data_IF_874966133671
#
_entry.id   IF_874966133671
#
_cell.length_a   1.000
_cell.length_b   1.000
_cell.length_c   1.000
_cell.angle_alpha   90.00
_cell.angle_beta   90.00
_cell.angle_gamma   90.00
#
_symmetry.space_group_name_H-M   'P 1'
#
loop_
_entity.id
_entity.type
_entity.pdbx_description
1 polymer ?
#
# COMPACT_ATOMS: atom_id res chain seq x y z
N UNK A 1 -2.75 55.77 -21.05
CA UNK A 1 -4.06 56.09 -21.44
C UNK A 1 -3.81 54.47 -22.40
N UNK A 2 -4.12 53.32 -21.67
CA UNK A 2 -4.97 51.88 -22.70
C UNK A 2 -3.69 51.32 -23.11
N UNK A 3 -3.31 50.35 -22.97
CA UNK A 3 -4.42 48.87 -23.57
C UNK A 3 -4.71 48.60 -24.83
N UNK A 4 -4.55 47.25 -25.37
CA UNK A 4 -3.53 46.12 -25.43
C UNK A 4 -3.42 45.09 -26.51
N UNK A 5 -3.06 44.29 -26.51
CA UNK A 5 -3.12 42.63 -27.27
C UNK A 5 -2.61 42.65 -28.93
N UNK A 6 -2.26 42.48 -29.34
CA UNK A 6 -2.63 40.71 -29.87
C UNK A 6 -0.91 40.49 -30.80
N UNK A 7 -0.32 39.13 -30.71
CA UNK A 7 -0.95 37.56 -30.07
C UNK A 7 0.27 36.55 -30.20
N UNK A 8 -0.13 35.52 -29.18
CA UNK A 8 1.00 34.70 -28.92
C UNK A 8 1.12 33.65 -29.73
N UNK A 9 1.91 33.24 -30.72
CA UNK A 9 2.02 32.23 -32.03
C UNK A 9 2.51 30.98 -31.05
N UNK A 10 1.94 29.86 -30.87
CA UNK A 10 2.16 28.61 -30.94
C UNK A 10 3.31 27.89 -29.93
N UNK A 11 2.50 27.90 -28.87
CA UNK A 11 2.99 26.60 -27.91
C UNK A 11 2.75 25.53 -28.83
N UNK A 12 3.80 24.39 -29.53
CA UNK A 12 4.14 23.18 -29.51
C UNK A 12 3.55 22.48 -28.39
N UNK A 13 2.74 21.72 -28.42
CA UNK A 13 2.63 20.35 -27.20
C UNK A 13 3.87 19.50 -27.38
N UNK A 14 4.69 19.64 -26.49
CA UNK A 14 6.37 19.42 -25.83
C UNK A 14 4.92 18.06 -24.68
N UNK A 15 4.86 17.45 -25.11
CA UNK A 15 4.48 15.72 -23.92
C UNK A 15 5.03 15.93 -23.01
N UNK A 16 4.68 16.07 -21.72
CA UNK A 16 5.04 16.47 -20.37
C UNK A 16 5.41 15.21 -19.72
N UNK A 17 6.24 14.81 -20.10
CA UNK A 17 7.00 13.28 -19.14
C UNK A 17 6.50 13.45 -17.55
N UNK A 18 5.71 12.89 -16.73
CA UNK A 18 5.77 12.19 -15.69
C UNK A 18 6.64 13.20 -14.73
N UNK A 19 5.94 14.03 -13.73
CA UNK A 19 5.64 14.68 -12.53
C UNK A 19 5.09 13.69 -11.67
N UNK A 20 5.22 13.21 -11.28
CA UNK A 20 4.76 12.45 -9.79
C UNK A 20 5.36 13.03 -8.76
N UNK A 21 4.80 13.64 -7.39
CA UNK A 21 5.15 13.83 -6.48
C UNK A 21 5.67 15.37 -6.21
N UNK A 22 5.10 16.37 -6.70
CA UNK A 22 5.76 17.66 -5.74
C UNK A 22 5.62 17.77 -4.32
N UNK A 23 6.65 17.49 -3.74
CA UNK A 23 6.26 18.11 -2.36
C UNK A 23 5.87 19.18 -2.01
N UNK A 24 5.04 19.12 -1.31
CA UNK A 24 4.08 20.16 -0.78
C UNK A 24 5.27 21.26 0.18
N UNK A 25 5.68 21.59 -0.51
CA UNK A 25 6.53 22.97 0.54
C UNK A 25 5.85 24.28 1.22
N UNK A 26 5.56 24.41 2.96
CA UNK A 26 5.11 25.62 3.29
C UNK A 26 6.02 26.15 3.81
N UNK A 27 6.42 28.03 3.30
CA UNK A 27 7.47 28.79 3.73
C UNK A 27 6.19 29.37 5.10
N UNK A 28 7.15 29.47 6.23
CA UNK A 28 6.24 29.89 6.89
C UNK A 28 7.76 30.79 7.71
N UNK A 29 8.04 32.31 8.35
CA UNK A 29 9.34 32.86 8.57
C UNK A 29 10.10 32.55 8.14
N UNK A 30 10.99 32.61 6.89
CA UNK A 30 12.18 32.58 6.45
C UNK A 30 12.44 31.27 6.66
N UNK A 31 11.77 30.14 6.96
CA UNK A 31 11.94 28.75 7.64
C UNK A 31 10.97 27.81 6.24
N UNK A 32 11.79 26.60 5.85
CA UNK A 32 11.07 26.02 5.10
C UNK A 32 11.14 24.69 5.73
N UNK A 33 9.78 24.49 5.76
CA UNK A 33 9.15 23.28 6.48
C UNK A 33 9.05 22.38 5.24
N UNK A 34 9.33 21.47 5.09
CA UNK A 34 9.16 19.91 4.29
C UNK A 34 7.92 19.49 4.87
N UNK A 35 6.98 19.18 4.27
CA UNK A 35 5.72 18.89 4.38
C UNK A 35 5.71 17.28 3.36
N UNK A 36 6.12 16.47 4.50
CA UNK A 36 6.23 15.22 3.58
C UNK A 36 4.62 14.52 3.49
N UNK A 37 3.97 14.92 2.45
CA UNK A 37 2.67 14.43 2.12
C UNK A 37 3.00 12.56 2.31
N UNK A 38 2.82 11.99 2.95
CA UNK A 38 2.80 10.64 3.06
C UNK A 38 1.78 9.76 2.51
N UNK A 39 1.02 10.34 1.30
CA UNK A 39 0.19 9.62 0.55
C UNK A 39 0.88 8.82 -0.59
N UNK A 40 1.74 8.02 0.18
CA UNK A 40 1.78 6.93 -0.91
C UNK A 40 0.69 6.21 -1.17
N UNK A 41 0.12 5.54 -2.42
CA UNK A 41 -0.92 5.01 -2.48
C UNK A 41 -0.64 3.70 -1.87
N UNK A 42 -1.80 3.12 -0.79
CA UNK A 42 -1.78 2.15 -0.07
C UNK A 42 -1.89 1.12 -0.87
N UNK A 43 -1.08 0.56 -1.27
CA UNK A 43 -1.45 -1.12 -1.95
C UNK A 43 -2.18 -1.99 -0.95
N UNK A 44 -3.63 -1.93 -1.54
CA UNK A 44 -5.02 -3.04 -0.66
C UNK A 44 -3.80 -4.14 -0.68
N UNK A 45 -4.19 -4.22 1.01
CA UNK A 45 -3.74 -5.50 1.65
C UNK A 45 -5.04 -6.41 1.55
N UNK A 46 -5.43 -7.74 1.33
CA UNK A 46 -6.32 -8.75 1.16
C UNK A 46 -6.36 -9.22 2.33
N UNK A 47 -6.93 -9.74 3.03
CA UNK A 47 -6.80 -10.27 4.47
C UNK A 47 -6.58 -12.18 4.13
N UNK A 48 -5.80 -12.49 4.87
CA UNK A 48 -4.90 -14.36 4.11
C UNK A 48 -4.74 -14.03 2.70
N UNK A 49 -4.21 -13.50 1.87
CA UNK A 49 -3.53 -13.61 0.95
C UNK A 49 -1.74 -12.93 1.26
N UNK A 50 -1.48 -14.32 1.72
CA UNK A 50 -0.23 -13.70 2.53
C UNK A 50 1.00 -13.33 1.73
N UNK A 51 0.97 -14.02 0.39
CA UNK A 51 1.81 -13.68 -1.01
C UNK A 51 1.90 -12.69 -1.97
N UNK A 52 0.47 -12.50 -1.71
CA UNK A 52 -0.18 -11.03 -2.47
C UNK A 52 -0.27 -11.64 -4.24
N UNK A 53 -0.75 -13.06 -4.23
CA UNK A 53 -0.80 -13.24 -5.52
C UNK A 53 -2.49 -13.21 -5.95
N UNK A 54 -3.79 -13.13 -5.30
CA UNK A 54 -4.77 -12.75 -5.42
C UNK A 54 -5.64 -13.99 -5.09
N UNK A 55 -5.06 -14.83 -4.31
CA UNK A 55 -5.62 -16.72 -4.46
C UNK A 55 -5.17 -16.71 -2.41
N UNK A 56 -6.65 -16.68 -1.74
CA UNK A 56 -6.11 -16.96 -0.83
C UNK A 56 -6.30 -18.78 -0.55
N UNK A 57 -5.21 -19.38 -0.38
CA UNK A 57 -4.56 -21.00 -0.51
C UNK A 57 -4.15 -21.53 0.25
N UNK A 58 -3.73 -22.59 0.78
CA UNK A 58 -2.84 -23.33 1.69
C UNK A 58 -1.17 -23.16 1.00
N UNK A 59 -0.98 -21.72 0.21
CA UNK A 59 0.64 -21.31 0.24
C UNK A 59 0.95 -20.16 1.24
N UNK A 60 -0.41 -19.66 1.08
CA UNK A 60 -0.36 -18.32 2.85
C UNK A 60 -0.45 -19.37 3.67
N UNK A 61 -0.67 -20.65 3.79
CA UNK A 61 -0.76 -21.23 4.85
C UNK A 61 0.38 -21.02 5.41
N UNK A 62 1.31 -21.75 4.85
CA UNK A 62 2.47 -22.47 4.59
C UNK A 62 3.41 -21.28 4.90
N UNK A 63 2.93 -20.00 4.51
CA UNK A 63 3.73 -19.07 4.77
C UNK A 63 3.91 -18.08 5.62
N UNK A 64 2.86 -18.33 6.19
CA UNK A 64 2.31 -17.62 7.64
C UNK A 64 3.14 -18.84 8.64
N UNK A 65 2.79 -20.41 8.83
CA UNK A 65 3.74 -20.92 9.65
C UNK A 65 5.13 -20.82 9.50
N UNK A 66 5.56 -20.42 8.46
CA UNK A 66 7.50 -20.55 8.16
C UNK A 66 7.14 -18.73 9.01
N UNK A 67 6.97 -18.00 9.31
CA UNK A 67 7.04 -16.84 9.88
C UNK A 67 7.02 -17.24 10.82
N UNK A 68 6.17 -17.79 11.43
CA UNK A 68 5.92 -18.41 12.99
C UNK A 68 6.79 -19.35 13.85
N UNK A 69 7.60 -20.02 12.83
CA UNK A 69 8.33 -20.99 12.98
C UNK A 69 10.23 -20.18 12.84
N UNK A 70 10.00 -18.77 12.67
CA UNK A 70 11.53 -17.57 12.61
C UNK A 70 11.97 -18.40 11.19
N UNK A 71 11.38 -19.33 10.24
CA UNK A 71 12.02 -19.88 8.92
C UNK A 71 12.48 -18.81 7.74
N UNK A 72 11.10 -18.28 7.83
CA UNK A 72 11.21 -16.66 6.72
C UNK A 72 10.29 -15.45 7.02
N UNK A 73 10.63 -14.58 7.31
CA UNK A 73 9.93 -13.66 8.32
C UNK A 73 9.06 -13.11 6.39
N UNK A 74 7.67 -12.34 7.10
CA UNK A 74 6.91 -11.64 6.20
C UNK A 74 7.10 -10.36 6.27
N UNK A 75 7.47 -9.74 5.00
CA UNK A 75 7.44 -7.85 4.77
C UNK A 75 5.71 -7.37 5.61
N UNK A 76 5.99 -6.19 5.90
CA UNK A 76 4.64 -5.40 6.25
C UNK A 76 3.51 -5.67 5.67
N UNK A 77 3.57 -5.33 4.27
CA UNK A 77 2.03 -6.16 3.71
C UNK A 77 1.32 -7.76 3.86
N UNK A 78 2.62 -8.68 4.19
CA UNK A 78 2.01 -10.09 4.55
C UNK A 78 2.08 -10.35 5.45
N UNK A 79 2.68 -9.57 6.94
CA UNK A 79 2.15 -9.49 8.29
C UNK A 79 0.67 -8.77 8.13
N UNK A 80 0.43 -7.85 7.83
CA UNK A 80 -0.91 -7.52 7.52
C UNK A 80 -1.87 -8.40 7.47
N UNK A 81 -1.41 -9.10 6.22
CA UNK A 81 -2.10 -9.85 5.63
C UNK A 81 -2.54 -11.48 6.42
N UNK A 82 -1.21 -11.50 6.94
CA UNK A 82 -1.61 -12.80 7.84
C UNK A 82 -2.04 -12.61 9.19
N UNK A 83 -1.82 -11.63 9.96
CA UNK A 83 -2.83 -11.10 11.37
C UNK A 83 -4.36 -10.59 10.74
N UNK A 84 -4.92 -12.13 10.40
CA UNK A 84 -6.24 -12.19 10.20
C UNK A 84 -7.48 -11.78 11.18
N UNK A 85 -6.93 -11.86 12.52
CA UNK A 85 -7.88 -11.55 13.60
C UNK A 85 -7.65 -10.31 14.20
N UNK A 86 -6.98 -9.14 13.70
CA UNK A 86 -6.56 -7.71 13.55
C UNK A 86 -6.39 -8.06 15.78
N UNK A 87 -5.27 -8.55 15.87
CA UNK A 87 -4.40 -8.40 17.38
C UNK A 87 -3.26 -8.01 17.09
N UNK A 88 -2.49 -7.50 15.98
CA UNK A 88 -1.29 -7.54 16.05
C UNK A 88 -0.13 -8.45 16.36
N UNK A 89 -0.72 -9.68 16.18
CA UNK A 89 0.49 -10.94 16.19
C UNK A 89 -0.38 -11.86 15.61
N UNK A 90 1.20 -12.54 14.21
CA UNK A 90 0.94 -13.39 13.44
C UNK A 90 0.92 -14.96 14.17
N UNK A 91 0.12 -15.85 14.36
CA UNK A 91 0.46 -16.86 15.31
C UNK A 91 -0.82 -18.05 14.46
N UNK A 92 -0.79 -19.26 15.50
CA UNK A 92 -1.09 -20.26 14.70
C UNK A 92 -2.76 -19.91 15.18
N UNK A 93 -3.11 -18.98 16.03
CA UNK A 93 -5.00 -18.56 15.35
C UNK A 93 -5.24 -18.17 14.24
N UNK A 94 -4.17 -17.69 13.33
CA UNK A 94 -4.29 -16.72 12.12
C UNK A 94 -4.47 -17.91 11.03
N UNK A 95 -3.36 -18.89 11.25
CA UNK A 95 -3.14 -19.83 10.48
C UNK A 95 -4.79 -20.91 10.46
N UNK A 96 -5.44 -20.92 11.60
CA UNK A 96 -6.56 -21.95 11.93
C UNK A 96 -8.16 -21.12 10.88
N UNK A 97 -7.88 -19.61 10.97
CA UNK A 97 -8.44 -18.90 10.17
C UNK A 97 -8.43 -18.45 9.04
N UNK A 98 -7.32 -18.45 8.56
CA UNK A 98 -7.36 -18.63 6.89
C UNK A 98 -7.74 -20.36 6.24
N UNK A 99 -7.13 -21.16 7.21
CA UNK A 99 -7.45 -22.51 6.79
C UNK A 99 -8.94 -22.84 7.14
N UNK A 100 -10.06 -22.24 7.66
CA UNK A 100 -11.18 -22.15 7.87
C UNK A 100 -11.84 -21.39 6.67
N UNK A 101 -11.63 -20.23 6.21
CA UNK A 101 -11.83 -20.09 5.08
C UNK A 101 -11.64 -20.08 3.63
N UNK A 102 -10.11 -21.22 3.54
CA UNK A 102 -10.34 -22.28 2.16
C UNK A 102 -11.34 -23.19 2.33
N UNK A 103 -11.58 -23.88 3.48
CA UNK A 103 -12.88 -24.71 3.65
C UNK A 103 -13.87 -24.52 3.36
N UNK A 104 -14.33 -23.20 3.26
CA UNK A 104 -15.95 -22.52 3.18
C UNK A 104 -16.32 -22.38 4.69
N UNK A 105 -15.56 -22.62 5.47
CA UNK A 105 -16.41 -22.96 6.56
C UNK A 105 -16.89 -21.48 7.71
N UNK A 106 -15.60 -20.66 7.47
CA UNK A 106 -15.69 -19.10 8.07
C UNK A 106 -14.99 -17.88 7.42
N UNK A 107 -15.63 -17.32 6.79
CA UNK A 107 -15.09 -16.33 6.00
C UNK A 107 -13.93 -15.21 6.62
N UNK A 108 -13.01 -14.75 6.49
CA UNK A 108 -12.32 -13.63 6.83
C UNK A 108 -13.03 -12.52 6.19
N UNK A 109 -12.98 -11.45 7.68
CA UNK A 109 -13.75 -10.31 7.53
C UNK A 109 -13.06 -9.53 8.41
#
# INVERSE_FOLDING_TARGET
MKMDIFGNSANEDANMTNVESIESSIVIDKSVITILDSSKPEDKVTLGDVNADEKINVTDIAMTASHIKGIKALDDKGFKAADVNGDNKVNVTDIAMIASHIKGIKALG
#
